data_IF_062736416296
#
_entry.id   IF_062736416296
#
_cell.length_a   1.000
_cell.length_b   1.000
_cell.length_c   1.000
_cell.angle_alpha   90.00
_cell.angle_beta   90.00
_cell.angle_gamma   90.00
#
_symmetry.space_group_name_H-M   'P 1'
#
loop_
_entity.id
_entity.type
_entity.pdbx_description
1 polymer ?
#
# COMPACT_ATOMS: atom_id res chain seq x y z
N UNK A 1 -9.36 4.70 -13.50
CA UNK A 1 -8.40 3.72 -14.29
C UNK A 1 -7.53 3.54 -14.08
N UNK A 2 -6.72 4.00 -13.43
CA UNK A 2 -5.69 3.67 -12.87
C UNK A 2 -5.22 2.68 -11.60
N UNK A 3 -6.77 2.67 -10.95
CA UNK A 3 -6.94 2.12 -9.39
C UNK A 3 -6.45 0.53 -9.31
N UNK A 4 -6.41 -0.51 -10.56
CA UNK A 4 -5.49 -1.36 -10.58
C UNK A 4 -4.18 -1.42 -9.87
N UNK A 5 -3.44 -0.85 -11.56
CA UNK A 5 -2.37 -0.56 -11.28
C UNK A 5 -1.56 -0.13 -9.98
N UNK A 6 -2.46 1.47 -8.98
CA UNK A 6 -1.86 1.32 -8.08
C UNK A 6 -1.84 0.57 -7.09
N UNK A 7 -3.05 0.02 -6.84
CA UNK A 7 -3.44 -1.22 -5.76
C UNK A 7 -2.26 -2.26 -6.12
N UNK A 8 -1.71 -3.24 -7.76
CA UNK A 8 -0.82 -3.77 -7.35
C UNK A 8 0.70 -3.13 -7.27
N UNK A 9 0.78 -2.32 -7.15
CA UNK A 9 2.63 -1.12 -6.77
C UNK A 9 2.60 -1.57 -5.26
N UNK A 10 1.00 -0.98 -4.58
CA UNK A 10 1.25 -0.37 -3.27
C UNK A 10 0.60 -1.89 -2.18
N UNK A 11 0.46 -2.80 -2.85
CA UNK A 11 0.02 -3.61 -1.97
C UNK A 11 1.11 -4.30 -0.70
N UNK A 12 0.49 -4.52 -0.14
CA UNK A 12 1.63 -5.28 1.35
C UNK A 12 1.73 -6.87 1.22
N UNK A 13 1.01 -7.44 0.09
CA UNK A 13 1.10 -8.76 -0.21
C UNK A 13 2.92 -8.61 -1.33
N UNK A 14 3.89 -8.97 -0.97
CA UNK A 14 4.72 -8.64 -1.98
C UNK A 14 4.84 -9.84 -2.96
N UNK A 15 4.19 -11.01 -3.16
CA UNK A 15 3.98 -11.87 -4.06
C UNK A 15 3.47 -11.61 -4.96
N UNK A 16 2.21 -10.90 -4.73
CA UNK A 16 1.19 -10.22 -5.56
C UNK A 16 1.59 -8.75 -6.38
N UNK A 17 2.82 -8.01 -6.10
CA UNK A 17 3.09 -6.89 -5.85
C UNK A 17 3.68 -6.75 -7.64
N UNK A 18 3.31 -5.64 -8.44
CA UNK A 18 3.57 -5.56 -9.82
C UNK A 18 5.33 -5.27 -9.96
N UNK A 19 5.59 -5.69 -10.46
CA UNK A 19 7.84 -5.63 -10.82
C UNK A 19 7.25 -4.45 -11.58
N UNK A 20 8.25 -3.40 -11.93
CA UNK A 20 8.64 -2.53 -12.78
C UNK A 20 7.59 -2.26 -14.28
N UNK A 21 8.77 -3.39 -14.81
CA UNK A 21 8.49 -3.99 -16.15
C UNK A 21 6.78 -4.44 -16.09
N UNK A 22 6.34 -5.38 -15.56
CA UNK A 22 4.77 -5.67 -14.98
C UNK A 22 3.91 -4.35 -15.19
N UNK A 23 4.14 -3.10 -14.17
CA UNK A 23 3.35 -2.47 -13.85
C UNK A 23 2.94 -1.44 -15.45
N UNK A 24 4.20 -1.38 -16.36
CA UNK A 24 4.73 -0.85 -17.41
C UNK A 24 3.88 -1.34 -18.39
N UNK A 25 4.07 -2.84 -18.54
CA UNK A 25 2.91 -3.48 -19.59
C UNK A 25 1.59 -3.39 -19.62
N UNK A 26 1.57 -3.29 -18.36
CA UNK A 26 -0.01 -3.16 -17.97
C UNK A 26 -0.41 -1.54 -18.33
N UNK A 27 0.51 -0.64 -18.04
CA UNK A 27 0.23 0.59 -17.95
C UNK A 27 -0.14 0.98 -19.98
N UNK A 28 0.74 0.16 -20.18
CA UNK A 28 0.73 0.40 -21.58
C UNK A 28 -0.62 -0.31 -22.75
N UNK A 29 -0.83 -1.23 -21.87
CA UNK A 29 -2.06 -1.99 -22.27
C UNK A 29 -3.39 -1.76 -22.04
N UNK A 30 -3.75 -0.54 -21.09
CA UNK A 30 -4.33 0.57 -20.66
C UNK A 30 -4.71 1.50 -21.49
N UNK A 31 -3.34 2.10 -21.63
CA UNK A 31 -3.28 3.23 -22.53
C UNK A 31 -4.10 3.30 -23.82
N UNK A 32 -3.31 1.88 -24.40
CA UNK A 32 -3.88 1.71 -25.86
C UNK A 32 -5.58 1.17 -26.09
N UNK A 33 -5.99 0.55 -24.79
CA UNK A 33 -7.32 0.58 -24.82
C UNK A 33 -8.14 2.09 -24.96
N UNK A 34 -7.47 2.45 -24.33
CA UNK A 34 -8.69 4.26 -24.44
C UNK A 34 -8.22 4.98 -25.84
N UNK A 35 -9.40 5.86 -26.10
CA UNK A 35 -9.59 6.80 -27.26
C UNK A 35 -9.02 7.71 -27.26
N UNK A 36 -8.54 8.33 -27.88
CA UNK A 36 -8.04 9.36 -28.15
C UNK A 36 -8.86 10.88 -27.66
N UNK A 37 -10.17 10.98 -27.47
CA UNK A 37 -10.87 11.49 -26.43
C UNK A 37 -11.13 11.64 -24.88
N UNK A 38 -10.82 10.26 -24.45
CA UNK A 38 -10.48 9.71 -23.13
C UNK A 38 -9.19 10.57 -22.24
N UNK A 39 -8.05 10.24 -23.52
CA UNK A 39 -6.43 10.58 -23.09
C UNK A 39 -6.75 12.33 -22.85
N UNK A 40 -7.65 12.77 -23.94
CA UNK A 40 -7.42 14.58 -23.63
C UNK A 40 -8.39 15.09 -22.85
N UNK A 41 -9.08 14.06 -22.31
CA UNK A 41 -10.20 14.77 -21.13
C UNK A 41 -9.09 15.60 -19.82
N UNK A 42 -9.74 16.71 -19.86
CA UNK A 42 -8.99 17.60 -18.78
C UNK A 42 -9.41 17.11 -17.31
N UNK A 43 -8.40 16.94 -16.14
CA UNK A 43 -8.55 16.07 -15.23
C UNK A 43 -9.18 17.19 -14.32
N UNK A 44 -10.38 17.43 -13.97
CA UNK A 44 -11.56 18.54 -12.91
C UNK A 44 -9.97 18.83 -11.65
N UNK A 45 -10.09 20.03 -11.65
CA UNK A 45 -8.96 20.90 -10.56
C UNK A 45 -9.67 20.55 -9.42
N UNK A 46 -11.05 20.87 -9.45
CA UNK A 46 -12.09 20.96 -7.83
C UNK A 46 -11.31 19.67 -6.95
N UNK A 47 -10.93 18.20 -7.79
CA UNK A 47 -10.23 17.34 -6.54
C UNK A 47 -9.32 17.39 -5.94
N UNK A 48 -8.20 18.25 -5.91
CA UNK A 48 -7.61 18.47 -5.27
C UNK A 48 -7.63 18.84 -4.20
N UNK A 49 -8.96 19.84 -3.54
CA UNK A 49 -9.19 20.67 -2.47
C UNK A 49 -9.29 20.11 -0.86
N UNK A 50 -9.82 18.65 -1.45
CA UNK A 50 -10.12 17.60 -0.70
C UNK A 50 -9.06 16.32 -0.76
N UNK A 51 -7.53 16.47 0.25
CA UNK A 51 -6.81 15.63 0.41
C UNK A 51 -7.12 14.96 1.72
N UNK A 52 -8.53 14.66 1.35
CA UNK A 52 -8.76 13.12 2.53
C UNK A 52 -7.81 12.34 2.57
N UNK A 53 -7.02 11.73 3.70
CA UNK A 53 -6.23 10.80 4.21
C UNK A 53 -6.29 10.11 2.98
N UNK A 54 -5.10 9.48 2.43
CA UNK A 54 -4.74 8.32 1.46
C UNK A 54 -5.81 7.48 2.20
N UNK A 55 -6.03 7.17 3.20
CA UNK A 55 -6.75 5.99 4.08
C UNK A 55 -8.34 6.03 3.53
N UNK A 56 -8.54 6.85 3.37
CA UNK A 56 -10.21 6.98 3.04
C UNK A 56 -11.01 7.45 1.51
N UNK A 57 -9.60 8.08 0.73
CA UNK A 57 -10.03 7.63 -0.66
C UNK A 57 -10.06 6.64 -1.34
N UNK A 58 -11.17 5.97 -1.57
CA UNK A 58 -11.07 4.80 -2.65
C UNK A 58 -10.91 5.47 -3.88
N UNK A 59 -9.65 4.70 -4.45
CA UNK A 59 -9.22 4.86 -5.74
C UNK A 59 -10.34 4.45 -6.81
N UNK A 60 -11.30 3.37 -6.56
CA UNK A 60 -12.27 2.63 -7.34
C UNK A 60 -13.18 3.52 -7.63
N UNK A 61 -13.44 4.36 -6.79
CA UNK A 61 -14.99 5.06 -6.46
C UNK A 61 -15.28 6.11 -8.24
N UNK A 62 -16.10 6.07 -8.64
CA UNK A 62 -16.59 7.02 -9.79
C UNK A 62 -15.95 6.17 -10.99
N UNK A 63 -15.86 4.67 -11.36
CA UNK A 63 -15.07 4.26 -12.16
C UNK A 63 -16.59 3.15 -12.60
N UNK A 64 -16.80 3.23 -13.63
CA UNK A 64 -18.10 2.30 -14.21
C UNK A 64 -18.05 0.81 -13.55
N UNK A 65 -19.06 0.17 -13.90
CA UNK A 65 -19.00 -1.16 -12.97
C UNK A 65 -18.27 -2.19 -13.98
N UNK A 66 -18.84 -2.32 -15.29
CA UNK A 66 -17.69 -2.81 -16.30
C UNK A 66 -16.35 -2.81 -15.70
N UNK A 67 -15.65 -1.98 -15.67
CA UNK A 67 -13.87 -2.02 -15.32
C UNK A 67 -13.87 -2.13 -13.71
N UNK A 68 -14.84 -2.00 -13.05
CA UNK A 68 -14.68 -2.62 -11.44
C UNK A 68 -14.48 -4.13 -11.46
N UNK A 69 -15.44 -4.82 -12.49
CA UNK A 69 -15.74 -6.27 -12.15
C UNK A 69 -14.58 -6.65 -13.20
N UNK A 70 -14.10 -5.98 -14.32
CA UNK A 70 -12.74 -6.62 -15.08
C UNK A 70 -11.64 -6.42 -14.51
N UNK A 71 -11.56 -5.91 -13.06
CA UNK A 71 -10.52 -5.68 -12.68
C UNK A 71 -10.69 -6.10 -11.01
N UNK A 72 -11.28 -6.78 -10.39
CA UNK A 72 -11.79 -7.09 -9.70
C UNK A 72 -10.92 -7.76 -8.83
N UNK A 73 -10.47 -8.21 -9.69
CA UNK A 73 -9.10 -9.44 -9.23
C UNK A 73 -7.28 -8.60 -8.53
N UNK A 74 -7.28 -7.39 -8.86
CA UNK A 74 -6.47 -6.56 -8.62
C UNK A 74 -6.81 -5.64 -7.47
N UNK A 75 -7.70 -5.41 -7.31
CA UNK A 75 -8.54 -4.58 -5.73
C UNK A 75 -7.63 -5.73 -4.46
N UNK A 76 -6.93 -4.39 -3.87
CA UNK A 76 -6.00 -4.54 -2.38
C UNK A 76 -7.67 -4.77 -1.69
N UNK A 77 -7.67 -5.94 -1.21
CA UNK A 77 -8.03 -6.49 0.25
C UNK A 77 -8.24 -5.10 1.24
N UNK A 78 -9.41 -5.14 1.71
CA UNK A 78 -9.16 -4.13 2.99
C UNK A 78 -8.11 -5.22 4.05
N UNK A 79 -7.51 -3.95 4.59
CA UNK A 79 -6.74 -4.16 5.86
C UNK A 79 -7.21 -5.36 6.80
N UNK A 80 -6.72 -6.73 6.74
CA UNK A 80 -7.14 -7.28 8.25
C UNK A 80 -8.01 -6.42 9.10
N UNK A 81 -8.53 -6.73 10.47
CA UNK A 81 -9.28 -5.67 11.47
C UNK A 81 -7.99 -5.74 12.36
N UNK A 82 -7.62 -6.20 12.80
CA UNK A 82 -5.94 -5.92 13.39
C UNK A 82 -5.47 -4.61 12.92
N UNK A 83 -4.82 -4.93 12.04
CA UNK A 83 -3.95 -3.65 10.84
C UNK A 83 -5.41 -2.65 11.06
N UNK A 84 -6.41 -2.59 11.08
CA UNK A 84 -6.97 -1.03 11.24
C UNK A 84 -7.32 -1.01 12.39
N UNK A 85 -7.63 -1.65 13.31
CA UNK A 85 -7.19 -1.19 15.22
C UNK A 85 -6.14 -0.17 15.11
N UNK A 86 -4.50 -0.88 14.48
CA UNK A 86 -3.71 -0.35 14.58
C UNK A 86 -3.64 1.04 14.55
N UNK A 87 -4.21 1.36 12.79
CA UNK A 87 -4.17 2.44 11.61
C UNK A 87 -5.02 3.13 12.90
N UNK A 88 -6.11 3.46 13.29
CA UNK A 88 -6.86 3.88 14.26
C UNK A 88 -6.46 4.52 15.83
N UNK A 89 -5.43 3.72 16.24
CA UNK A 89 -4.52 3.70 17.51
C UNK A 89 -3.57 4.71 17.13
N UNK A 90 -2.77 4.66 16.02
CA UNK A 90 -1.65 5.38 15.28
C UNK A 90 -2.34 6.75 14.82
N UNK A 91 -3.72 6.81 14.74
CA UNK A 91 -3.92 8.44 14.18
C UNK A 91 -3.85 9.02 15.68
N UNK A 92 -3.97 8.87 17.12
CA UNK A 92 -3.87 9.64 17.77
C UNK A 92 -2.21 9.64 18.31
N UNK A 93 -1.90 10.84 18.44
CA UNK A 93 -0.21 11.12 19.10
C UNK A 93 -0.04 10.33 20.17
N UNK A 94 -0.49 9.94 21.12
CA UNK A 94 -0.18 9.06 21.75
C UNK A 94 0.14 7.65 21.68
N UNK A 95 -0.76 7.08 20.55
CA UNK A 95 -0.89 5.87 20.30
C UNK A 95 0.82 5.59 19.33
N UNK A 96 0.72 6.64 18.53
CA UNK A 96 2.39 6.99 17.99
C UNK A 96 3.16 6.76 19.01
N UNK A 97 3.44 7.51 20.05
CA UNK A 97 4.46 7.37 20.93
C UNK A 97 4.67 6.10 21.53
N UNK A 98 3.15 5.29 21.92
CA UNK A 98 3.23 3.58 22.29
C UNK A 98 4.07 2.92 21.72
N UNK A 99 4.02 3.20 20.24
CA UNK A 99 4.45 2.51 19.05
C UNK A 99 5.98 2.33 18.94
N UNK A 100 6.19 3.55 19.08
CA UNK A 100 7.54 4.07 19.25
C UNK A 100 8.68 3.76 20.22
N UNK A 101 7.73 3.43 20.89
CA UNK A 101 8.98 3.35 22.56
C UNK A 101 9.05 1.60 22.93
N UNK A 102 7.61 1.09 22.27
CA UNK A 102 7.53 -0.23 22.43
C UNK A 102 8.71 -0.95 20.87
N UNK A 103 8.81 -0.61 19.87
CA UNK A 103 10.02 -0.75 18.98
C UNK A 103 11.54 -0.52 19.65
N UNK A 104 11.57 1.02 20.16
CA UNK A 104 12.37 1.01 20.53
C UNK A 104 12.84 0.15 21.98
N UNK A 105 12.21 -0.56 22.95
CA UNK A 105 12.22 -1.31 23.47
C UNK A 105 12.53 -2.66 23.06
N UNK A 106 11.98 -3.29 22.02
CA UNK A 106 12.13 -4.56 21.31
C UNK A 106 13.20 -4.86 20.65
N UNK A 107 13.89 -3.53 20.11
CA UNK A 107 15.27 -3.37 19.34
C UNK A 107 16.23 -3.42 20.63
N UNK A 108 16.19 -2.80 21.73
CA UNK A 108 16.59 -2.67 22.77
C UNK A 108 16.84 -4.18 23.46
N UNK A 109 16.04 -5.13 23.77
CA UNK A 109 15.83 -6.30 23.98
C UNK A 109 16.37 -7.32 23.16
N UNK A 110 16.26 -6.86 21.64
CA UNK A 110 16.98 -7.53 20.60
C UNK A 110 18.54 -7.77 21.08
N UNK A 111 19.11 -6.43 20.93
CA UNK A 111 20.14 -6.22 20.82
C UNK A 111 21.03 -6.77 22.00
N UNK A 112 20.29 -6.88 23.19
CA UNK A 112 20.63 -7.34 24.57
C UNK A 112 21.18 -8.98 24.61
N UNK A 113 19.74 -9.46 24.05
CA UNK A 113 19.88 -10.79 23.76
C UNK A 113 20.86 -11.59 22.59
N UNK A 114 21.27 -10.53 21.48
CA UNK A 114 22.49 -10.68 20.29
C UNK A 114 23.69 -11.12 20.66
N UNK A 115 23.69 -9.89 21.79
CA UNK A 115 25.27 -9.61 22.58
C UNK A 115 25.28 -11.22 23.63
N UNK A 116 24.01 -12.08 23.71
CA UNK A 116 24.58 -13.25 25.22
C UNK A 116 24.22 -14.45 23.81
N UNK A 117 24.35 -14.70 22.37
CA UNK A 117 25.09 -16.41 22.14
C UNK A 117 26.22 -15.85 22.47
N UNK A 118 26.91 -17.05 22.98
CA UNK A 118 28.18 -17.82 23.16
C UNK A 118 28.39 -17.96 21.91
N UNK A 119 29.94 -17.01 21.54
CA UNK A 119 30.21 -17.57 19.98
C UNK A 119 30.58 -18.97 20.33
N UNK A 120 30.14 -19.77 19.16
CA UNK A 120 30.79 -21.60 19.24
C UNK A 120 32.13 -21.31 19.19
N UNK A 121 32.87 -22.04 20.41
CA UNK A 121 34.36 -22.38 19.95
C UNK A 121 34.48 -23.20 18.96
N UNK A 122 34.81 -23.01 17.44
CA UNK A 122 35.02 -23.85 16.74
C UNK A 122 36.67 -24.57 17.17
N UNK A 123 36.57 -25.27 17.77
CA UNK A 123 37.80 -26.73 18.31
C UNK A 123 38.32 -27.17 16.85
N UNK A 124 39.34 -26.48 16.37
CA UNK A 124 40.67 -27.01 15.00
C UNK A 124 41.29 -28.63 15.33
#
# INVERSE_FOLDING_TARGET
>A
LLAPLIDMMATPDIDKRFTANQALEFFLTLRSEMSEKELKCPIPRERAEKLSLWDGFSRWNGLSTEFVQRWEAYRELPPSLPRRLLRTFCKRHWGRNIIYYTRLIFQRIRNLFFFWQPTPIIRL
#
